data_IF_159445301858
#
_entry.id   IF_159445301858
#
_cell.length_a   1.000
_cell.length_b   1.000
_cell.length_c   1.000
_cell.angle_alpha   90.00
_cell.angle_beta   90.00
_cell.angle_gamma   90.00
#
_symmetry.space_group_name_H-M   'P 1'
#
loop_
_entity.id
_entity.type
_entity.pdbx_description
1 polymer ?
#
# COMPACT_ATOMS: atom_id res chain seq x y z
N UNK A 1 -11.72 29.70 -0.17
CA UNK A 1 -11.57 28.63 1.12
C UNK A 1 -10.04 28.37 0.82
N UNK A 2 -9.51 28.55 0.30
CA UNK A 2 -7.95 28.53 0.50
C UNK A 2 -7.34 28.93 1.84
N UNK A 3 -7.53 30.50 1.60
CA UNK A 3 -7.30 31.67 3.01
C UNK A 3 -8.27 31.12 4.34
N UNK A 4 -9.01 29.84 4.01
CA UNK A 4 -10.12 29.30 5.22
C UNK A 4 -9.28 28.52 5.68
N UNK A 5 -8.55 27.57 5.22
CA UNK A 5 -7.84 26.80 5.36
C UNK A 5 -6.02 26.67 5.91
N UNK A 6 -5.72 27.34 5.43
CA UNK A 6 -4.05 28.14 5.34
C UNK A 6 -3.89 29.16 6.30
N UNK A 7 -4.48 29.78 7.08
CA UNK A 7 -4.85 30.47 8.20
C UNK A 7 -3.61 32.23 7.20
N UNK A 8 -2.98 32.62 8.06
CA UNK A 8 -3.09 34.38 7.45
C UNK A 8 -1.17 34.11 7.64
N UNK A 9 -0.84 33.17 6.57
CA UNK A 9 0.24 32.85 6.10
C UNK A 9 0.60 33.37 4.54
N UNK A 10 2.00 33.65 4.14
CA UNK A 10 2.62 34.35 2.81
C UNK A 10 2.63 32.51 1.90
N UNK A 11 0.96 32.09 1.57
CA UNK A 11 0.75 31.38 0.74
C UNK A 11 1.17 32.15 -0.71
N UNK A 12 1.18 33.30 -1.08
CA UNK A 12 0.93 33.65 -2.21
C UNK A 12 1.16 32.64 -3.47
N UNK A 13 2.92 32.04 -2.87
CA UNK A 13 3.57 31.86 -4.31
C UNK A 13 2.74 30.15 -4.45
N UNK A 14 2.27 29.53 -3.83
CA UNK A 14 1.78 28.34 -3.59
C UNK A 14 0.02 28.35 -4.23
N UNK A 15 -0.14 29.89 -4.30
CA UNK A 15 -1.61 30.15 -4.55
C UNK A 15 -1.36 30.39 -6.34
N UNK A 16 -0.19 31.24 -6.40
CA UNK A 16 0.05 31.41 -7.41
C UNK A 16 0.75 30.04 -8.51
N UNK A 17 1.10 29.04 -7.75
CA UNK A 17 1.75 28.06 -8.45
C UNK A 17 0.14 26.95 -8.71
N UNK A 18 -0.74 27.19 -7.97
CA UNK A 18 -2.15 26.46 -8.30
C UNK A 18 -2.76 27.42 -9.30
N UNK A 19 -2.37 28.54 -9.27
CA UNK A 19 -2.66 29.62 -10.52
C UNK A 19 -2.39 28.99 -11.67
N UNK A 20 -1.00 29.00 -12.40
CA UNK A 20 -0.26 28.26 -13.23
C UNK A 20 -0.67 27.43 -13.54
N UNK A 21 -0.23 26.47 -12.49
CA UNK A 21 -0.97 25.29 -13.23
C UNK A 21 -2.51 24.84 -13.25
N UNK A 22 -3.37 25.92 -13.07
CA UNK A 22 -4.78 25.34 -13.38
C UNK A 22 -5.25 26.15 -14.76
N UNK A 23 -4.40 27.38 -15.38
CA UNK A 23 -3.92 27.92 -16.35
C UNK A 23 -3.43 26.98 -17.63
N UNK A 24 -2.14 26.39 -16.95
CA UNK A 24 -1.82 25.54 -18.17
C UNK A 24 -2.97 24.02 -18.20
N UNK A 25 -3.88 23.86 -17.26
CA UNK A 25 -4.77 22.80 -17.68
C UNK A 25 -6.02 23.43 -18.23
N UNK A 26 -6.18 24.82 -18.12
CA UNK A 26 -7.68 24.92 -18.51
C UNK A 26 -7.83 25.01 -20.03
N UNK A 27 -6.92 24.78 -20.58
CA UNK A 27 -6.32 24.07 -22.32
C UNK A 27 -6.49 22.77 -22.26
N UNK A 28 -6.17 21.47 -21.54
CA UNK A 28 -5.36 20.62 -21.80
C UNK A 28 -7.03 19.48 -21.03
N UNK A 29 -7.34 18.62 -21.89
CA UNK A 29 -8.54 17.62 -21.76
C UNK A 29 -7.88 16.68 -20.50
N UNK A 30 -8.81 16.24 -19.96
CA UNK A 30 -7.69 15.06 -18.95
C UNK A 30 -7.69 13.93 -19.90
N UNK A 31 -6.76 13.51 -20.42
CA UNK A 31 -6.42 12.11 -21.06
C UNK A 31 -6.91 11.41 -20.67
N UNK A 32 -7.19 10.03 -22.16
CA UNK A 32 -7.86 9.25 -21.58
C UNK A 32 -6.79 7.71 -21.33
N UNK A 33 -7.33 7.12 -21.00
CA UNK A 33 -6.30 5.53 -20.46
C UNK A 33 -5.86 5.07 -21.43
N UNK A 34 -6.12 5.43 -22.97
CA UNK A 34 -5.75 4.92 -24.38
C UNK A 34 -4.53 6.05 -24.79
N UNK A 35 -4.53 7.16 -24.28
CA UNK A 35 -3.58 8.23 -24.87
C UNK A 35 -2.78 7.86 -23.70
N UNK A 36 -3.03 7.89 -22.56
CA UNK A 36 -1.65 7.32 -21.82
C UNK A 36 -0.66 6.55 -22.18
N UNK A 37 -1.57 5.24 -22.79
CA UNK A 37 -0.60 3.86 -23.22
C UNK A 37 -0.03 4.12 -24.49
N UNK A 38 -0.48 5.07 -25.23
CA UNK A 38 -0.27 5.59 -26.48
C UNK A 38 1.41 6.34 -26.44
N UNK A 39 0.91 7.58 -25.78
CA UNK A 39 2.37 8.70 -25.38
C UNK A 39 3.17 7.79 -25.27
N UNK A 40 4.93 8.36 -25.76
CA UNK A 40 5.84 7.72 -25.15
C UNK A 40 6.47 8.55 -24.54
N UNK A 41 6.05 9.29 -24.27
CA UNK A 41 6.59 10.54 -23.28
C UNK A 41 6.48 9.95 -21.90
N UNK A 42 5.31 9.29 -21.49
CA UNK A 42 4.90 9.13 -20.23
C UNK A 42 5.19 7.44 -19.97
N UNK A 43 5.59 6.65 -21.21
CA UNK A 43 6.04 5.09 -20.98
C UNK A 43 7.05 4.63 -20.18
N UNK A 44 8.03 5.60 -19.82
CA UNK A 44 9.19 5.14 -18.99
C UNK A 44 8.65 5.23 -17.08
N UNK A 45 7.76 6.29 -17.12
CA UNK A 45 6.66 6.39 -15.83
C UNK A 45 5.62 5.51 -14.93
N UNK A 46 4.94 4.79 -16.23
CA UNK A 46 4.26 3.91 -16.82
C UNK A 46 4.91 2.98 -16.62
N UNK A 47 5.52 2.44 -16.83
CA UNK A 47 6.38 1.07 -16.92
C UNK A 47 7.39 1.25 -15.34
N UNK A 48 7.39 2.35 -14.38
CA UNK A 48 7.77 2.19 -13.19
C UNK A 48 6.75 2.09 -12.11
N UNK A 49 5.80 2.45 -12.59
CA UNK A 49 4.75 2.60 -11.51
C UNK A 49 4.27 1.01 -12.22
N UNK A 50 3.85 0.26 -12.84
CA UNK A 50 3.65 -0.97 -12.75
C UNK A 50 4.63 -1.83 -12.16
N UNK A 51 5.71 -1.63 -12.65
CA UNK A 51 6.57 -3.05 -12.03
C UNK A 51 6.73 -2.50 -10.67
N UNK A 52 6.70 -1.47 -9.96
CA UNK A 52 6.67 -1.03 -8.64
C UNK A 52 5.21 -1.43 -7.76
N UNK A 53 4.48 -1.48 -8.24
CA UNK A 53 2.99 -2.12 -8.03
C UNK A 53 2.67 -3.77 -8.54
N UNK A 54 3.41 -4.40 -8.79
CA UNK A 54 3.75 -5.65 -9.20
C UNK A 54 4.56 -6.39 -8.28
N UNK A 55 5.74 -5.62 -8.20
CA UNK A 55 6.76 -5.75 -7.13
C UNK A 55 5.58 -6.40 -6.14
N UNK A 56 5.17 -5.26 -5.06
CA UNK A 56 4.30 -4.91 -3.88
C UNK A 56 3.30 -6.01 -4.25
N UNK A 57 2.39 -6.13 -5.24
CA UNK A 57 1.99 -7.41 -5.56
C UNK A 57 2.30 -8.50 -4.81
N UNK A 58 3.37 -8.82 -5.30
CA UNK A 58 4.26 -10.08 -5.21
C UNK A 58 4.72 -10.65 -3.74
N UNK A 59 5.22 -9.54 -3.04
CA UNK A 59 5.43 -10.08 -1.44
C UNK A 59 4.20 -10.09 -1.05
N UNK A 60 2.60 -10.41 -1.87
CA UNK A 60 1.61 -11.32 -1.34
C UNK A 60 1.04 -10.89 -0.08
N UNK A 61 0.97 -9.40 -0.15
CA UNK A 61 0.82 -8.92 1.60
C UNK A 61 -1.13 -9.54 1.15
N UNK A 62 -1.77 -9.40 -0.11
CA UNK A 62 -3.21 -10.04 0.26
C UNK A 62 -3.28 -11.04 0.47
N UNK A 63 -2.23 -12.25 -0.10
CA UNK A 63 -2.33 -13.40 0.69
C UNK A 63 -2.29 -14.05 2.01
N UNK A 64 -1.33 -13.18 2.82
CA UNK A 64 -0.67 -12.83 4.60
C UNK A 64 -2.57 -12.49 4.59
N UNK A 65 -3.46 -11.54 4.37
CA UNK A 65 -4.67 -10.61 4.86
C UNK A 65 -5.77 -12.29 4.44
N UNK A 66 -5.61 -12.97 3.28
CA UNK A 66 -6.51 -14.21 3.33
C UNK A 66 -6.22 -15.09 4.38
N UNK A 67 -5.13 -15.88 4.38
CA UNK A 67 -4.31 -16.60 5.48
C UNK A 67 -4.51 -15.97 6.85
N UNK A 68 -4.48 -14.78 7.40
CA UNK A 68 -4.61 -14.40 8.55
C UNK A 68 -5.25 -15.00 9.65
N UNK A 69 -6.85 -15.14 9.28
CA UNK A 69 -7.88 -16.10 9.20
C UNK A 69 -7.82 -17.20 9.48
N UNK A 70 -7.15 -18.14 8.78
CA UNK A 70 -6.52 -19.15 9.17
C UNK A 70 -5.44 -19.55 10.46
N UNK A 71 -4.86 -18.80 9.86
CA UNK A 71 -3.78 -18.70 11.16
C UNK A 71 -4.44 -18.20 12.92
N UNK A 72 -5.59 -17.60 12.78
CA UNK A 72 -6.20 -16.76 13.90
C UNK A 72 -6.65 -18.47 14.89
N UNK A 73 -7.37 -19.02 13.47
CA UNK A 73 -8.38 -19.91 13.95
C UNK A 73 -6.99 -21.87 14.39
N UNK A 74 -6.33 -21.59 13.83
CA UNK A 74 -5.19 -22.54 14.45
C UNK A 74 -4.48 -22.09 15.74
N UNK A 75 -4.59 -21.10 15.91
CA UNK A 75 -4.11 -20.25 17.49
C UNK A 75 -4.71 -20.55 18.76
N UNK A 76 -6.16 -21.63 18.22
CA UNK A 76 -7.02 -21.56 19.16
C UNK A 76 -8.28 -20.44 19.56
N UNK A 77 -8.26 -19.62 18.41
CA UNK A 77 -8.81 -18.45 18.95
C UNK A 77 -10.51 -19.32 18.49
N UNK A 78 -11.34 -18.93 18.98
CA UNK A 78 -12.67 -19.53 18.60
C UNK A 78 -13.58 -18.66 17.15
N UNK A 79 -14.15 -19.20 16.73
CA UNK A 79 -14.83 -18.63 15.51
C UNK A 79 -15.05 -17.52 15.43
N UNK A 80 -16.26 -17.58 16.95
CA UNK A 80 -16.98 -16.62 17.58
C UNK A 80 -16.20 -15.32 18.07
N UNK A 81 -14.99 -15.56 18.55
CA UNK A 81 -14.19 -14.36 18.56
C UNK A 81 -13.46 -14.00 17.69
N UNK A 82 -13.35 -13.96 16.42
CA UNK A 82 -13.10 -13.63 15.20
C UNK A 82 -12.99 -11.96 14.94
N UNK A 83 -14.30 -11.94 15.16
CA UNK A 83 -14.72 -10.39 14.81
C UNK A 83 -13.79 -9.32 15.66
N UNK A 84 -13.16 -10.06 17.07
CA UNK A 84 -12.26 -8.56 17.73
C UNK A 84 -10.82 -8.98 17.67
N UNK A 85 -10.88 -10.15 17.03
CA UNK A 85 -9.20 -10.02 16.00
C UNK A 85 -8.91 -9.01 14.78
N UNK A 86 -10.47 -9.19 13.52
CA UNK A 86 -10.09 -8.31 12.87
C UNK A 86 -10.25 -6.63 12.89
N UNK A 87 -11.16 -6.53 14.23
CA UNK A 87 -10.91 -5.35 14.81
C UNK A 87 -9.56 -4.48 15.16
N UNK A 88 -9.06 -5.62 16.09
CA UNK A 88 -7.43 -5.30 16.30
C UNK A 88 -6.23 -4.69 14.91
N UNK A 89 -6.79 -5.42 13.74
CA UNK A 89 -6.31 -5.62 13.03
C UNK A 89 -6.55 -4.28 12.03
N UNK A 90 -7.77 -4.08 12.25
CA UNK A 90 -8.31 -2.76 11.71
C UNK A 90 -7.47 -1.56 12.28
N UNK A 91 -7.68 -1.60 13.83
CA UNK A 91 -7.22 -0.20 14.63
C UNK A 91 -5.73 -0.49 14.40
N UNK A 92 -5.17 -2.10 14.00
CA UNK A 92 -3.61 -1.38 14.01
C UNK A 92 -3.01 -0.76 12.74
N UNK A 93 -4.05 -1.50 11.73
CA UNK A 93 -4.03 -0.52 10.47
C UNK A 93 -4.23 0.85 10.47
N UNK A 94 -4.91 1.46 11.10
CA UNK A 94 -5.32 2.57 11.60
C UNK A 94 -3.64 3.41 11.92
N UNK A 95 -3.46 3.21 13.17
CA UNK A 95 -2.47 3.51 14.00
C UNK A 95 -1.05 3.92 13.05
N UNK A 96 -1.02 2.66 12.07
CA UNK A 96 0.16 2.20 11.26
C UNK A 96 -0.17 3.24 10.51
N UNK A 97 -1.56 4.15 9.82
CA UNK A 97 -1.56 4.90 8.92
C UNK A 97 -1.09 6.12 9.18
N UNK A 98 -1.47 6.40 10.55
CA UNK A 98 -1.21 8.14 11.30
C UNK A 98 0.17 7.94 11.68
N UNK A 99 0.93 7.02 11.93
CA UNK A 99 2.43 7.24 12.13
C UNK A 99 3.08 7.26 10.78
N UNK A 100 2.60 6.05 9.52
CA UNK A 100 3.29 6.61 8.30
C UNK A 100 3.31 8.04 7.96
N UNK A 101 2.10 8.98 8.25
CA UNK A 101 2.21 10.49 8.13
C UNK A 101 3.21 11.20 8.93
N UNK A 102 3.29 11.20 10.27
CA UNK A 102 4.21 11.20 11.15
C UNK A 102 5.49 11.02 10.88
N UNK A 103 6.34 9.59 10.11
CA UNK A 103 7.33 9.16 9.94
C UNK A 103 7.69 9.75 8.42
N UNK A 104 7.19 9.80 7.21
CA UNK A 104 7.27 10.04 6.52
C UNK A 104 7.84 11.59 6.04
N UNK A 105 7.31 12.18 7.05
CA UNK A 105 7.74 13.67 7.07
C UNK A 105 8.81 13.53 7.52
N UNK A 106 9.61 13.21 8.63
CA UNK A 106 10.58 13.06 9.62
C UNK A 106 11.82 11.85 8.98
N UNK A 107 11.32 10.70 8.45
CA UNK A 107 12.65 9.91 7.94
C UNK A 107 12.68 9.76 6.43
N UNK A 108 11.79 10.61 5.93
CA UNK A 108 12.28 10.67 4.51
C UNK A 108 11.71 9.41 3.67
N UNK A 109 11.33 9.48 2.13
CA UNK A 109 10.58 8.37 2.18
C UNK A 109 10.89 7.03 1.48
N UNK A 110 12.32 7.28 1.05
CA UNK A 110 13.36 5.86 0.73
C UNK A 110 13.73 5.35 2.17
N UNK A 111 13.94 5.78 2.86
CA UNK A 111 14.59 5.46 4.34
C UNK A 111 12.88 4.57 4.84
N UNK A 112 12.35 5.13 4.67
CA UNK A 112 11.20 4.38 5.68
C UNK A 112 10.69 2.99 4.73
N UNK A 113 10.42 3.09 3.15
CA UNK A 113 10.25 2.15 2.29
C UNK A 113 11.31 1.01 2.48
N UNK A 114 12.63 1.50 2.86
CA UNK A 114 13.74 0.12 3.12
C UNK A 114 13.45 -0.59 3.99
N UNK A 115 13.28 0.60 5.45
CA UNK A 115 12.76 -0.26 6.70
C UNK A 115 11.81 -0.87 6.45
N UNK A 116 10.67 -0.48 6.22
CA UNK A 116 9.63 -1.72 6.08
C UNK A 116 9.92 -2.76 5.29
N UNK A 117 10.48 -2.81 4.30
CA UNK A 117 10.86 -3.56 3.45
C UNK A 117 11.75 -4.88 3.95
N UNK A 118 12.82 -4.45 4.67
CA UNK A 118 13.53 -5.50 5.60
C UNK A 118 12.65 -5.85 6.60
N UNK A 119 11.69 -5.25 7.66
CA UNK A 119 11.01 -6.36 8.65
C UNK A 119 9.73 -7.02 7.86
N UNK A 120 8.98 -6.30 6.49
CA UNK A 120 8.37 -7.69 6.06
C UNK A 120 8.70 -8.84 5.78
N UNK A 121 10.32 -8.86 4.85
CA UNK A 121 11.00 -10.05 4.41
C UNK A 121 11.30 -10.80 5.79
N UNK A 122 11.96 -10.07 6.70
CA UNK A 122 12.29 -10.92 7.96
C UNK A 122 11.03 -11.43 8.30
N UNK A 123 9.47 -10.74 8.97
CA UNK A 123 8.36 -11.08 9.06
C UNK A 123 7.98 -12.40 8.23
N UNK A 124 7.80 -12.50 6.83
CA UNK A 124 7.57 -13.26 6.08
C UNK A 124 8.50 -14.82 6.19
N UNK A 125 9.92 -14.72 6.63
CA UNK A 125 10.78 -15.80 6.98
C UNK A 125 9.91 -16.51 8.40
N UNK A 126 10.22 -15.78 8.92
CA UNK A 126 9.43 -16.28 10.23
C UNK A 126 8.51 -16.71 10.41
N UNK A 127 7.50 -16.30 9.47
CA UNK A 127 5.77 -16.83 8.98
C UNK A 127 6.24 -18.13 8.58
N UNK A 128 7.05 -17.93 8.03
CA UNK A 128 7.65 -19.67 7.37
C UNK A 128 8.08 -20.55 8.30
N UNK A 129 8.73 -19.89 8.76
CA UNK A 129 9.00 -20.81 9.84
C UNK A 129 8.22 -21.38 11.46
N UNK A 130 7.49 -20.62 11.46
CA UNK A 130 6.20 -20.60 12.55
C UNK A 130 5.20 -21.91 12.25
N UNK A 131 4.73 -21.65 10.84
CA UNK A 131 3.81 -22.22 10.42
C UNK A 131 4.44 -24.05 10.22
N UNK A 132 5.75 -23.93 9.71
CA UNK A 132 6.15 -24.88 9.94
C UNK A 132 6.73 -25.62 11.06
N UNK A 133 6.02 -25.23 12.01
CA UNK A 133 6.63 -25.93 13.48
C UNK A 133 5.31 -25.45 14.24
N UNK A 134 4.10 -25.31 13.67
CA UNK A 134 3.29 -25.19 14.05
C UNK A 134 2.28 -26.67 15.10
N UNK A 135 2.77 -27.52 14.41
CA UNK A 135 2.06 -29.10 15.49
C UNK A 135 3.18 -29.50 16.45
N UNK A 136 4.29 -28.56 16.64
CA UNK A 136 5.25 -29.10 17.53
C UNK A 136 5.31 -28.62 18.82
N UNK A 137 4.47 -27.32 18.94
CA UNK A 137 4.57 -26.32 19.76
C UNK A 137 3.14 -25.41 20.21
N UNK A 138 2.65 -25.60 21.35
CA UNK A 138 1.39 -25.35 21.62
C UNK A 138 1.43 -23.51 21.65
N UNK A 139 2.97 -23.09 21.45
CA UNK A 139 3.38 -21.01 21.85
C UNK A 139 3.45 -21.00 20.81
N UNK A 140 3.79 -21.39 19.66
CA UNK A 140 4.33 -20.97 17.64
C UNK A 140 3.00 -20.64 17.32
N UNK A 141 1.58 -21.08 17.76
CA UNK A 141 0.45 -19.80 16.93
C UNK A 141 0.37 -18.50 17.15
N UNK A 142 0.50 -18.38 18.77
CA UNK A 142 0.84 -17.42 19.52
C UNK A 142 2.22 -16.02 18.77
N UNK A 143 2.73 -16.69 18.34
CA UNK A 143 3.76 -16.07 17.86
C UNK A 143 3.18 -15.52 16.30
N UNK A 144 2.84 -16.84 15.74
CA UNK A 144 2.49 -15.82 13.97
C UNK A 144 1.41 -15.60 14.15
N UNK A 145 0.52 -15.04 15.10
CA UNK A 145 -0.18 -13.77 15.33
C UNK A 145 0.07 -12.40 15.64
N UNK A 146 1.30 -12.54 16.25
CA UNK A 146 1.82 -11.38 16.76
C UNK A 146 2.69 -10.79 15.31
N UNK A 147 3.47 -12.00 14.23
CA UNK A 147 4.34 -11.75 13.73
C UNK A 147 3.07 -10.89 12.11
N UNK A 148 2.04 -11.49 12.11
CA UNK A 148 0.76 -11.05 11.36
C UNK A 148 0.47 -9.21 11.60
N UNK A 149 0.76 -9.10 12.95
CA UNK A 149 0.36 -7.69 13.20
C UNK A 149 1.57 -6.78 13.15
N UNK A 150 2.63 -7.51 13.89
CA UNK A 150 4.13 -6.88 13.17
C UNK A 150 4.10 -6.45 11.19
N UNK A 151 3.41 -7.36 10.93
CA UNK A 151 3.75 -7.71 9.01
C UNK A 151 2.98 -6.32 8.68
N UNK A 152 1.45 -6.28 8.91
CA UNK A 152 0.38 -5.68 8.39
C UNK A 152 0.58 -3.76 9.02
N UNK A 153 1.46 -3.80 9.92
CA UNK A 153 1.90 -2.47 10.72
C UNK A 153 3.31 -1.71 9.97
N UNK A 154 3.87 -2.87 9.62
CA UNK A 154 5.11 -2.70 8.83
C UNK A 154 4.53 -1.70 7.26
N UNK A 155 3.56 -2.90 6.46
CA UNK A 155 2.91 -2.61 5.36
C UNK A 155 2.40 -1.32 5.27
N UNK A 156 1.71 -0.82 6.60
CA UNK A 156 1.00 0.74 6.61
C UNK A 156 1.57 1.51 6.85
N UNK A 157 2.89 1.22 7.43
CA UNK A 157 3.79 2.48 7.63
C UNK A 157 4.95 2.48 6.21
N UNK A 158 4.81 1.77 5.56
CA UNK A 158 5.63 1.97 4.30
C UNK A 158 5.30 1.49 2.95
N UNK A 159 4.99 0.66 2.40
CA UNK A 159 3.84 0.37 1.31
C UNK A 159 2.79 1.18 0.86
N UNK A 160 2.18 1.25 1.64
CA UNK A 160 0.80 1.26 1.60
C UNK A 160 0.88 3.11 1.78
N UNK A 161 1.22 3.59 2.50
CA UNK A 161 1.35 5.19 2.70
C UNK A 161 2.05 5.78 1.39
N UNK A 162 3.38 5.29 1.05
CA UNK A 162 4.42 5.70 0.09
C UNK A 162 3.49 5.10 -1.34
N UNK A 163 2.64 4.51 -1.61
CA UNK A 163 2.45 4.08 -3.26
C UNK A 163 0.83 4.80 -3.09
N UNK A 164 0.04 5.29 -2.51
CA UNK A 164 -0.78 6.27 -2.85
C UNK A 164 -0.72 7.61 -3.28
N UNK A 165 0.28 8.83 -3.23
CA UNK A 165 0.49 9.54 -3.38
C UNK A 165 1.75 9.32 -4.82
N UNK A 166 2.24 8.21 -5.10
CA UNK A 166 3.13 7.77 -5.47
C UNK A 166 2.65 8.12 -7.67
N UNK A 167 1.60 7.94 -7.78
CA UNK A 167 0.48 8.37 -9.36
C UNK A 167 1.04 9.73 -9.12
N UNK A 168 0.78 10.46 -8.40
CA UNK A 168 0.40 11.87 -8.52
C UNK A 168 2.16 13.00 -8.16
N UNK A 169 2.61 12.08 -7.97
CA UNK A 169 4.33 12.57 -8.20
C UNK A 169 5.12 12.19 -9.42
N UNK A 170 4.51 11.20 -9.75
CA UNK A 170 4.93 11.07 -11.26
C UNK A 170 4.20 11.58 -12.47
N UNK A 171 3.14 11.54 -12.64
CA UNK A 171 2.40 11.92 -13.37
C UNK A 171 1.64 13.40 -13.57
N UNK A 172 1.89 14.59 -14.59
CA UNK A 172 1.44 15.80 -14.57
C UNK A 172 -0.17 15.83 -14.21
N UNK A 173 -0.59 16.68 -14.20
CA UNK A 173 -1.97 16.46 -13.91
C UNK A 173 -3.16 16.14 -14.89
N UNK A 174 -2.65 16.41 -16.11
CA UNK A 174 -3.72 15.73 -16.96
C UNK A 174 -3.75 14.46 -17.16
N UNK A 175 -2.68 13.28 -16.61
CA UNK A 175 -2.70 12.31 -17.18
C UNK A 175 -3.09 11.72 -15.96
N UNK A 176 -3.16 11.99 -14.20
CA UNK A 176 -3.18 11.48 -12.96
C UNK A 176 -4.75 10.72 -12.96
N UNK A 177 -5.50 11.04 -13.59
CA UNK A 177 -6.77 10.55 -13.39
C UNK A 177 -7.02 8.64 -14.19
N UNK A 178 -6.28 8.96 -15.18
CA UNK A 178 -5.82 7.98 -16.21
C UNK A 178 -4.69 6.90 -15.51
N UNK A 179 -4.00 7.17 -15.15
CA UNK A 179 -2.82 6.94 -14.16
C UNK A 179 -3.49 6.14 -12.68
N UNK A 180 -4.40 6.27 -12.40
CA UNK A 180 -5.09 5.55 -11.38
C UNK A 180 -6.39 4.85 -11.87
N UNK A 181 -6.69 4.88 -12.73
CA UNK A 181 -7.60 3.84 -13.09
C UNK A 181 -6.93 2.70 -13.76
N UNK A 182 -5.75 3.18 -14.64
CA UNK A 182 -5.02 2.32 -14.70
C UNK A 182 -3.86 1.73 -14.08
N UNK A 183 -3.66 1.91 -12.59
CA UNK A 183 -2.50 1.58 -11.65
C UNK A 183 -4.44 0.38 -10.59
N UNK A 184 -5.07 0.60 -10.48
CA UNK A 184 -6.64 0.01 -10.35
C UNK A 184 -6.71 -1.02 -11.03
N UNK A 185 -6.70 -0.84 -11.83
CA UNK A 185 -7.18 -2.14 -12.69
C UNK A 185 -6.01 -2.76 -12.93
N UNK A 186 -4.51 -2.64 -12.98
CA UNK A 186 -3.54 -3.42 -13.01
C UNK A 186 -3.46 -4.59 -11.66
N UNK A 187 -3.98 -3.58 -10.53
CA UNK A 187 -4.17 -4.15 -9.15
C UNK A 187 -4.77 -4.91 -8.56
N UNK A 188 -6.22 -4.86 -9.34
CA UNK A 188 -7.13 -5.91 -9.39
C UNK A 188 -7.16 -7.01 -10.29
N UNK A 189 -5.70 -6.89 -11.27
CA UNK A 189 -5.86 -8.25 -11.91
C UNK A 189 -4.91 -9.19 -11.25
N UNK A 190 -3.51 -8.18 -10.63
CA UNK A 190 -2.49 -9.12 -10.09
C UNK A 190 -3.51 -10.07 -9.00
N UNK A 191 -4.11 -8.92 -7.70
CA UNK A 191 -4.88 -9.33 -6.77
C UNK A 191 -5.76 -10.99 -7.43
N UNK A 192 -6.31 -10.64 -8.58
CA UNK A 192 -7.05 -12.11 -9.53
C UNK A 192 -6.48 -13.02 -9.65
N UNK A 193 -5.17 -12.74 -10.45
CA UNK A 193 -4.13 -13.96 -10.87
C UNK A 193 -3.46 -14.30 -9.79
N UNK A 194 -3.36 -13.59 -8.61
CA UNK A 194 -2.77 -14.44 -7.52
C UNK A 194 -3.38 -15.16 -6.24
N UNK A 195 -4.53 -14.95 -6.82
CA UNK A 195 -5.78 -15.37 -5.74
C UNK A 195 -6.28 -16.51 -6.31
N UNK A 196 -6.06 -16.49 -7.88
CA UNK A 196 -6.08 -17.88 -8.54
C UNK A 196 -5.12 -18.69 -8.28
N UNK A 197 -3.73 -18.66 -8.16
CA UNK A 197 -2.89 -19.27 -8.54
C UNK A 197 -2.54 -19.73 -7.05
N UNK A 198 -2.74 -19.31 -6.16
CA UNK A 198 -2.47 -19.37 -4.96
C UNK A 198 -3.12 -20.56 -4.12
N UNK A 199 -3.97 -21.01 -4.15
CA UNK A 199 -4.66 -22.56 -3.99
C UNK A 199 -3.96 -23.56 -4.72
N UNK A 200 -3.13 -23.45 -5.64
CA UNK A 200 -2.89 -24.51 -6.80
C UNK A 200 -0.92 -24.22 -5.79
N UNK A 201 -0.89 -23.53 -4.82
CA UNK A 201 0.69 -23.81 -4.47
C UNK A 201 0.81 -24.23 -3.23
N UNK A 202 -0.70 -23.88 -2.31
CA UNK A 202 -0.63 -24.71 -1.28
C UNK A 202 -1.21 -25.64 -0.88
#
# INVERSE_FOLDING_TARGET
AVKQLWGDGDHMAEIDDMMAEQEAICGEKAKSVCDLLHDKAVRWQLITLFLICSCMQLIGVNMVYFYAYNVFIKAGIPPAQTHYVSLGVGITEILSTILCGFLIERAGRKSLLWKSYTVMAVDLGLLTVTLALQDSFSWVPYCSVALIFTFIMSFGIGPAGVLCPFPTEIFIQSYRPAAYVFNGATNWIQLFILGLLFPFIV
#
